data_IF_916157512173
#
_entry.id   IF_916157512173
#
_cell.length_a   1.000
_cell.length_b   1.000
_cell.length_c   1.000
_cell.angle_alpha   90.00
_cell.angle_beta   90.00
_cell.angle_gamma   90.00
#
_symmetry.space_group_name_H-M   'P 1'
#
loop_
_entity.id
_entity.type
_entity.pdbx_description
1 polymer ?
#
# COMPACT_ATOMS: atom_id res chain seq x y z
N UNK A 1 -23.05 8.18 34.27
CA UNK A 1 -22.22 7.44 34.01
C UNK A 1 -22.21 7.56 32.26
N UNK A 2 -21.27 8.08 32.02
CA UNK A 2 -20.84 8.67 30.17
C UNK A 2 -20.46 6.98 29.75
N UNK A 3 -21.56 7.03 28.65
CA UNK A 3 -20.74 5.79 28.18
C UNK A 3 -19.53 6.31 26.84
N UNK A 4 -18.88 6.46 26.76
CA UNK A 4 -17.89 6.58 26.08
C UNK A 4 -17.80 5.77 24.85
N UNK A 5 -18.58 5.96 23.75
CA UNK A 5 -18.80 5.03 22.31
C UNK A 5 -17.52 5.06 22.51
N UNK A 6 -16.92 3.57 22.06
CA UNK A 6 -15.44 3.35 21.84
C UNK A 6 -15.53 3.37 20.30
N UNK A 7 -14.56 4.12 20.09
CA UNK A 7 -14.41 4.75 18.56
C UNK A 7 -14.57 3.80 17.55
N UNK A 8 -14.91 4.09 16.54
CA UNK A 8 -15.72 3.26 15.43
C UNK A 8 -14.33 2.61 15.12
N UNK A 9 -14.42 1.32 14.76
CA UNK A 9 -13.42 0.83 14.12
C UNK A 9 -12.98 0.75 12.86
N UNK A 10 -13.46 2.05 12.22
CA UNK A 10 -13.13 2.56 11.05
C UNK A 10 -12.13 3.83 10.81
N UNK A 11 -11.95 4.15 12.21
CA UNK A 11 -11.08 5.49 12.18
C UNK A 11 -9.42 5.05 12.22
N UNK A 12 -8.84 5.23 11.37
CA UNK A 12 -7.41 5.60 11.83
C UNK A 12 -7.16 3.98 11.06
N UNK A 13 -7.66 3.21 10.00
CA UNK A 13 -7.58 1.95 9.21
C UNK A 13 -7.41 2.76 8.05
N UNK A 14 -8.15 3.27 7.01
CA UNK A 14 -7.75 3.59 5.88
C UNK A 14 -9.24 3.13 5.18
N UNK A 15 -9.40 3.57 4.19
CA UNK A 15 -10.58 2.37 3.07
C UNK A 15 -10.49 2.80 1.73
N UNK A 16 -9.90 1.15 1.28
CA UNK A 16 -9.87 1.77 -0.21
C UNK A 16 -10.66 0.50 -1.08
N UNK A 17 -10.91 0.76 -2.11
CA UNK A 17 -11.50 0.11 -3.11
C UNK A 17 -10.12 -0.33 -4.29
N UNK A 18 -10.86 -1.78 -5.04
CA UNK A 18 -9.56 -2.18 -5.32
C UNK A 18 -9.34 -1.40 -6.37
N UNK A 19 -10.24 -0.18 -6.84
CA UNK A 19 -9.97 0.49 -8.24
C UNK A 19 -9.04 1.60 -7.92
N UNK A 20 -8.87 2.00 -6.20
CA UNK A 20 -8.24 3.34 -5.92
C UNK A 20 -7.13 2.63 -5.64
N UNK A 21 -7.05 1.34 -5.05
CA UNK A 21 -5.37 0.56 -5.10
C UNK A 21 -4.62 0.74 -6.02
N UNK A 22 -5.49 -0.18 -7.22
CA UNK A 22 -5.13 0.29 -8.63
C UNK A 22 -4.67 1.43 -8.88
N UNK A 23 -4.91 2.58 -8.81
CA UNK A 23 -4.69 3.80 -9.19
C UNK A 23 -3.80 4.78 -8.19
N UNK A 24 -3.84 4.25 -6.96
CA UNK A 24 -2.25 4.62 -6.27
C UNK A 24 -1.05 3.96 -5.87
N UNK A 25 -1.14 2.70 -6.74
CA UNK A 25 -0.52 1.63 -6.44
C UNK A 25 0.47 1.30 -7.79
N UNK A 26 -0.54 1.70 -9.28
CA UNK A 26 -0.41 1.24 -10.31
C UNK A 26 -0.35 -0.34 -10.45
N UNK A 27 -0.80 -0.83 -9.40
CA UNK A 27 -0.78 -2.48 -9.79
C UNK A 27 -2.62 -3.20 -10.40
N UNK A 28 -2.49 -3.64 -11.56
CA UNK A 28 -4.32 -4.27 -11.49
C UNK A 28 -5.07 -4.34 -10.73
N UNK A 29 -6.17 -3.75 -10.98
CA UNK A 29 -6.88 -3.99 -10.20
C UNK A 29 -7.57 -5.77 -9.86
N UNK A 30 -7.87 -6.29 -11.16
CA UNK A 30 -7.95 -7.75 -11.03
C UNK A 30 -7.05 -8.64 -10.38
N UNK A 31 -5.80 -8.15 -10.47
CA UNK A 31 -4.29 -8.61 -9.73
C UNK A 31 -4.76 -8.89 -7.85
N UNK A 32 -5.13 -7.36 -7.71
CA UNK A 32 -5.41 -7.06 -6.52
C UNK A 32 -6.65 -7.74 -5.80
N UNK A 33 -7.81 -7.77 -6.58
CA UNK A 33 -9.01 -8.35 -6.07
C UNK A 33 -8.58 -10.08 -5.84
N UNK A 34 -7.34 -10.78 -6.63
CA UNK A 34 -7.31 -12.18 -6.16
C UNK A 34 -6.44 -12.03 -5.28
N UNK A 35 -5.65 -11.14 -5.36
CA UNK A 35 -4.89 -11.05 -4.17
C UNK A 35 -5.03 -11.32 -3.09
N UNK A 36 -6.31 -10.35 -2.66
CA UNK A 36 -6.81 -9.89 -1.37
C UNK A 36 -8.00 -10.80 -1.18
N UNK A 37 -8.49 -10.83 -2.35
CA UNK A 37 -10.10 -11.80 -1.83
C UNK A 37 -9.85 -13.60 -2.57
N UNK A 38 -9.09 -13.74 -2.91
CA UNK A 38 -8.99 -14.98 -3.10
C UNK A 38 -9.83 -14.85 -5.03
N UNK A 39 -9.74 -16.13 -5.77
CA UNK A 39 -10.04 -16.58 -6.49
C UNK A 39 -10.78 -17.61 -6.99
N UNK A 40 -11.70 -18.35 -7.57
CA UNK A 40 -12.14 -19.80 -7.66
C UNK A 40 -11.14 -20.10 -9.54
N UNK A 41 -10.76 -20.78 -9.60
CA UNK A 41 -10.55 -21.50 -11.14
C UNK A 41 -10.22 -22.68 -11.11
N UNK A 42 -10.75 -23.24 -12.30
CA UNK A 42 -10.85 -25.17 -12.35
C UNK A 42 -11.29 -25.70 -11.51
N UNK A 43 -13.14 -25.18 -10.76
CA UNK A 43 -13.79 -25.96 -9.72
C UNK A 43 -13.05 -26.05 -8.31
N UNK A 44 -11.12 -25.11 -8.26
CA UNK A 44 -10.52 -25.30 -7.23
C UNK A 44 -10.53 -23.33 -6.52
N UNK A 45 -10.99 -23.24 -5.34
CA UNK A 45 -10.66 -22.02 -4.85
C UNK A 45 -9.46 -21.64 -4.21
N UNK A 46 -9.10 -20.48 -4.39
CA UNK A 46 -7.65 -20.07 -4.29
C UNK A 46 -8.15 -18.92 -3.08
N UNK A 47 -8.08 -18.65 -2.02
CA UNK A 47 -8.30 -17.92 -0.99
C UNK A 47 -6.87 -16.74 -0.81
N UNK A 48 -7.41 -15.81 -0.40
CA UNK A 48 -6.93 -14.33 -0.41
C UNK A 48 -5.52 -15.17 0.02
N UNK A 49 -3.71 -14.11 0.13
CA UNK A 49 -2.67 -14.20 0.18
C UNK A 49 -2.69 -13.50 2.22
N UNK A 50 -3.56 -12.69 2.62
CA UNK A 50 -4.06 -12.56 4.02
C UNK A 50 -5.14 -12.00 3.96
N UNK A 51 -5.88 -11.55 5.55
CA UNK A 51 -7.01 -11.74 6.15
C UNK A 51 -7.05 -10.01 5.56
N UNK A 52 -8.26 -9.36 4.89
CA UNK A 52 -7.74 -7.58 5.26
C UNK A 52 -8.29 -7.22 6.62
N UNK A 53 -7.49 -6.02 6.66
CA UNK A 53 -7.83 -4.99 8.03
C UNK A 53 -9.13 -4.92 8.14
N UNK A 54 -10.01 -4.76 6.87
CA UNK A 54 -11.45 -4.17 6.76
C UNK A 54 -11.90 -6.00 7.01
N UNK A 55 -12.04 -6.86 6.31
CA UNK A 55 -12.19 -7.98 6.69
C UNK A 55 -13.59 -7.89 7.00
N UNK A 56 -13.69 -7.31 8.56
CA UNK A 56 -15.55 -7.45 9.15
C UNK A 56 -16.64 -6.81 8.58
N UNK A 57 -16.14 -5.92 7.34
CA UNK A 57 -16.94 -4.94 6.47
C UNK A 57 -17.26 -6.12 5.62
N UNK A 58 -18.72 -6.63 5.02
CA UNK A 58 -18.56 -8.02 4.52
C UNK A 58 -18.23 -7.59 2.57
N UNK A 59 -17.41 -6.24 2.50
CA UNK A 59 -17.69 -5.44 1.31
C UNK A 59 -16.16 -6.19 1.18
N UNK A 60 -15.86 -5.71 -0.25
CA UNK A 60 -14.26 -5.62 -0.77
C UNK A 60 -13.36 -4.61 -0.92
N UNK A 61 -13.06 -4.44 0.68
CA UNK A 61 -12.41 -3.15 0.74
C UNK A 61 -11.12 -3.81 1.28
N UNK A 62 -10.16 -2.77 0.67
CA UNK A 62 -8.97 -3.06 1.95
C UNK A 62 -8.32 -1.77 2.92
N UNK A 63 -7.98 -1.83 4.09
CA UNK A 63 -6.91 -0.90 4.33
C UNK A 63 -5.91 -0.27 4.09
N UNK A 64 -5.42 0.65 5.15
CA UNK A 64 -3.62 1.60 4.26
C UNK A 64 -2.97 -0.01 4.42
N UNK A 65 -2.42 -0.49 5.47
CA UNK A 65 -1.66 -1.79 6.08
C UNK A 65 -1.60 -2.87 4.43
N UNK A 66 -2.98 -2.69 3.69
CA UNK A 66 -2.95 -3.89 2.78
C UNK A 66 -2.61 -3.53 1.83
N UNK A 67 -3.27 -2.06 1.57
CA UNK A 67 -2.54 -1.23 0.38
C UNK A 67 -1.11 -1.12 0.05
N UNK A 68 -0.25 -0.81 1.23
CA UNK A 68 1.19 -1.09 1.17
C UNK A 68 2.25 -2.49 1.23
N UNK A 69 1.12 -3.68 1.58
CA UNK A 69 1.82 -4.85 1.37
C UNK A 69 1.31 -5.58 0.35
N UNK A 70 0.64 -4.64 -0.53
CA UNK A 70 0.20 -5.46 -1.83
C UNK A 70 1.57 -4.83 -2.97
N UNK A 71 2.10 -4.37 -2.94
CA UNK A 71 3.08 -3.36 -3.61
C UNK A 71 4.54 -3.82 -3.27
N UNK A 72 4.67 -4.93 -2.54
CA UNK A 72 5.50 -5.93 -1.85
C UNK A 72 5.57 -7.46 -2.39
N UNK A 73 3.87 -7.65 -2.72
CA UNK A 73 3.73 -8.72 -3.57
C UNK A 73 3.96 -8.64 -4.70
N UNK A 74 3.48 -7.34 -4.97
CA UNK A 74 3.96 -6.74 -6.61
C UNK A 74 4.92 -7.11 -6.96
N UNK A 75 6.08 -6.38 -6.69
CA UNK A 75 7.50 -6.74 -6.68
C UNK A 75 8.07 -7.98 -7.09
N UNK A 76 7.64 -8.95 -5.88
CA UNK A 76 7.79 -10.46 -5.77
C UNK A 76 7.49 -11.19 -6.89
N UNK A 77 6.48 -10.91 -7.18
CA UNK A 77 5.55 -11.38 -8.33
C UNK A 77 6.51 -10.87 -9.62
N UNK A 78 6.64 -9.88 -9.74
CA UNK A 78 7.74 -8.71 -11.05
C UNK A 78 9.29 -10.07 -11.31
N UNK A 79 9.45 -10.75 -9.91
CA UNK A 79 10.67 -11.53 -10.17
C UNK A 79 10.44 -12.81 -10.41
N UNK A 80 9.06 -13.44 -10.56
CA UNK A 80 8.32 -14.49 -10.90
C UNK A 80 8.14 -15.39 -9.46
N UNK A 81 8.08 -14.68 -8.37
CA UNK A 81 8.30 -15.44 -7.12
C UNK A 81 6.38 -16.57 -7.23
N UNK A 82 6.21 -17.62 -7.04
CA UNK A 82 4.72 -17.84 -6.93
C UNK A 82 4.26 -17.66 -5.48
N UNK A 83 2.32 -17.07 -5.81
CA UNK A 83 1.43 -16.42 -4.66
C UNK A 83 1.70 -17.44 -3.92
N UNK A 84 1.79 -18.88 -4.35
CA UNK A 84 2.13 -19.99 -2.78
C UNK A 84 3.56 -19.24 -1.84
N UNK A 85 4.73 -19.38 -2.40
CA UNK A 85 5.82 -19.18 -2.05
C UNK A 85 5.10 -17.23 -0.80
N UNK A 86 4.50 -16.69 -1.64
CA UNK A 86 4.41 -15.38 -1.18
C UNK A 86 3.53 -15.59 0.48
N UNK A 87 2.68 -16.11 0.07
CA UNK A 87 1.53 -16.64 0.67
C UNK A 87 2.63 -17.19 2.50
N UNK A 88 3.37 -18.33 1.59
CA UNK A 88 4.27 -18.53 2.84
C UNK A 88 5.38 -17.85 3.92
N UNK A 89 5.98 -17.38 3.05
CA UNK A 89 7.09 -16.10 3.47
C UNK A 89 6.27 -14.93 4.19
N UNK A 90 4.90 -14.48 4.06
CA UNK A 90 4.17 -14.00 4.40
C UNK A 90 3.60 -14.61 5.87
N UNK A 91 3.48 -15.56 5.86
CA UNK A 91 2.97 -16.57 7.46
C UNK A 91 4.16 -16.74 8.05
N UNK A 92 5.33 -17.02 7.57
CA UNK A 92 6.81 -17.39 8.45
C UNK A 92 7.11 -15.79 9.05
N UNK A 93 6.79 -14.71 8.24
CA UNK A 93 7.19 -13.06 8.33
C UNK A 93 6.37 -12.67 9.51
N UNK A 94 5.33 -12.97 9.54
CA UNK A 94 4.21 -12.47 10.75
C UNK A 94 4.44 -13.54 11.77
N UNK A 95 4.82 -14.82 11.57
CA UNK A 95 4.84 -15.32 13.05
C UNK A 95 6.56 -14.98 13.85
N UNK A 96 7.39 -15.07 12.86
CA UNK A 96 9.20 -14.19 13.23
C UNK A 96 8.67 -12.84 13.65
N UNK A 97 8.23 -12.16 13.41
CA UNK A 97 7.92 -10.79 13.83
C UNK A 97 7.06 -10.22 14.51
N UNK A 98 5.85 -10.92 15.00
CA UNK A 98 4.68 -10.64 15.61
C UNK A 98 3.62 -9.78 15.44
N UNK A 99 3.85 -9.10 13.57
CA UNK A 99 2.88 -8.12 12.95
C UNK A 99 2.17 -8.61 12.03
N UNK A 100 1.13 -8.46 11.22
CA UNK A 100 0.20 -8.89 10.66
C UNK A 100 0.29 -8.34 8.99
N UNK A 101 1.24 -7.39 9.37
CA UNK A 101 1.75 -7.22 7.65
C UNK A 101 3.21 -6.61 7.80
N UNK A 102 3.84 -8.17 7.97
CA UNK A 102 5.15 -8.18 8.06
C UNK A 102 6.09 -7.51 6.44
N UNK A 103 6.16 -7.32 5.26
CA UNK A 103 6.65 -7.28 4.23
C UNK A 103 6.74 -5.50 4.24
N UNK A 104 5.99 -5.03 4.67
CA UNK A 104 6.11 -3.46 5.57
C UNK A 104 6.95 -3.02 6.54
N UNK A 105 7.36 -4.15 7.65
CA UNK A 105 8.37 -4.20 8.46
C UNK A 105 9.60 -3.80 8.25
N UNK A 106 10.17 -2.70 8.82
CA UNK A 106 11.89 -2.54 8.27
C UNK A 106 12.86 -3.41 8.60
N UNK A 107 12.53 -4.66 9.26
CA UNK A 107 13.00 -5.69 9.76
C UNK A 107 12.93 -6.95 8.90
N UNK A 108 11.83 -6.86 7.88
CA UNK A 108 11.98 -7.66 6.64
C UNK A 108 13.21 -7.45 5.50
N UNK A 109 13.25 -6.09 5.66
CA UNK A 109 14.95 -5.47 4.74
C UNK A 109 16.16 -6.29 5.74
N UNK A 110 16.35 -6.71 6.56
CA UNK A 110 17.47 -7.52 6.79
C UNK A 110 17.17 -8.81 6.72
N UNK A 111 15.74 -9.47 7.55
CA UNK A 111 15.45 -10.76 7.81
C UNK A 111 14.79 -11.40 6.93
N UNK A 112 14.29 -10.66 5.90
CA UNK A 112 13.26 -11.52 4.79
C UNK A 112 14.11 -12.54 3.82
N UNK A 113 15.53 -12.18 3.68
CA UNK A 113 16.07 -13.38 2.88
C UNK A 113 16.13 -15.02 3.51
N UNK A 114 16.33 -14.74 4.89
CA UNK A 114 16.16 -15.59 5.74
C UNK A 114 14.74 -16.73 5.86
N UNK A 115 13.97 -15.80 6.29
CA UNK A 115 12.29 -16.40 5.21
C UNK A 115 12.11 -16.53 4.52
N UNK A 116 12.90 -16.17 2.97
CA UNK A 116 12.54 -16.64 1.67
C UNK A 116 13.62 -18.19 1.52
N UNK A 117 14.70 -17.90 2.49
CA UNK A 117 15.44 -19.43 2.52
C UNK A 117 14.83 -20.49 2.89
N UNK A 118 13.98 -20.47 4.06
CA UNK A 118 13.04 -21.21 4.93
C UNK A 118 11.67 -22.02 3.82
N UNK A 119 11.37 -20.90 3.06
CA UNK A 119 10.59 -20.62 2.32
C UNK A 119 10.21 -21.44 1.17
N UNK A 120 12.04 -21.34 0.57
CA UNK A 120 12.56 -22.21 -0.72
C UNK A 120 12.25 -23.77 -0.52
N UNK A 121 13.12 -23.89 1.20
CA UNK A 121 13.18 -25.37 0.95
C UNK A 121 12.16 -26.34 1.36
N UNK A 122 10.69 -25.47 1.86
CA UNK A 122 9.34 -25.65 2.00
C UNK A 122 8.72 -26.00 0.44
N UNK A 123 8.67 -25.38 -0.53
CA UNK A 123 8.32 -25.29 -1.65
C UNK A 123 8.58 -25.12 -2.77
N UNK A 124 9.87 -25.64 -2.77
CA UNK A 124 10.48 -25.67 -4.09
C UNK A 124 10.61 -24.71 -4.89
N UNK A 125 10.23 -23.47 -4.90
CA UNK A 125 10.71 -22.63 -5.76
C UNK A 125 11.53 -22.05 -6.52
N UNK A 126 11.82 -22.58 -7.48
CA UNK A 126 13.23 -21.95 -7.47
C UNK A 126 13.48 -20.36 -8.62
N UNK A 127 12.37 -19.53 -8.50
CA UNK A 127 12.52 -18.35 -8.29
C UNK A 127 12.94 -17.60 -6.71
N UNK A 128 12.78 -18.26 -5.74
CA UNK A 128 13.43 -17.81 -4.93
C UNK A 128 14.95 -18.22 -4.66
N UNK A 129 15.75 -19.03 -5.19
CA UNK A 129 16.34 -19.64 -5.55
C UNK A 129 18.03 -18.37 -5.24
N UNK A 130 17.61 -17.29 -6.51
CA UNK A 130 18.39 -16.47 -7.05
C UNK A 130 18.49 -15.40 -5.76
N UNK A 131 16.46 -15.33 -5.08
CA UNK A 131 17.02 -14.30 -4.12
C UNK A 131 17.28 -14.52 -2.83
N UNK A 132 17.55 -15.90 -2.25
CA UNK A 132 18.36 -16.37 -1.14
C UNK A 132 19.79 -16.41 -1.33
N UNK A 133 19.95 -17.10 -2.74
CA UNK A 133 21.83 -17.18 -3.11
C UNK A 133 22.33 -15.94 -3.12
N UNK A 134 21.95 -15.00 -3.50
CA UNK A 134 22.50 -13.65 -4.24
C UNK A 134 21.98 -12.52 -3.54
N UNK A 135 22.68 -11.58 -2.24
CA UNK A 135 22.31 -10.81 -1.76
C UNK A 135 21.87 -9.48 -2.63
N UNK A 136 22.31 -9.10 -3.85
CA UNK A 136 22.02 -8.01 -4.67
C UNK A 136 21.18 -8.17 -5.19
N UNK A 137 20.24 -9.83 -5.94
CA UNK A 137 19.18 -10.27 -6.15
C UNK A 137 17.84 -9.87 -5.27
N UNK A 138 17.93 -10.19 -4.15
CA UNK A 138 17.05 -9.70 -2.86
C UNK A 138 16.72 -8.23 -2.82
N UNK A 139 18.34 -7.42 -2.96
CA UNK A 139 18.15 -5.81 -2.94
C UNK A 139 17.49 -5.46 -3.90
N UNK A 140 17.26 -5.99 -5.23
CA UNK A 140 16.84 -5.66 -6.16
C UNK A 140 15.37 -5.99 -6.38
N UNK A 141 14.71 -6.53 -5.55
CA UNK A 141 13.33 -6.72 -4.95
C UNK A 141 12.47 -5.98 -4.23
N UNK A 142 13.36 -5.95 -2.83
CA UNK A 142 13.26 -5.23 -2.22
C UNK A 142 14.09 -3.99 -2.26
N UNK A 143 13.37 -3.07 -3.03
CA UNK A 143 13.94 -1.76 -3.68
C UNK A 143 14.14 -0.82 -2.58
N UNK A 144 15.05 0.16 -2.05
CA UNK A 144 14.47 1.05 -1.13
C UNK A 144 13.23 2.39 -1.52
N UNK A 145 12.60 1.81 -3.12
CA UNK A 145 11.58 2.42 -3.52
C UNK A 145 10.54 1.57 -2.70
N UNK A 146 10.45 0.66 -2.28
CA UNK A 146 8.87 -0.11 -1.66
C UNK A 146 8.92 0.52 -0.23
N UNK A 147 10.08 0.52 0.09
CA UNK A 147 10.03 1.89 1.56
C UNK A 147 10.27 3.08 1.68
N UNK A 148 11.00 3.61 0.38
CA UNK A 148 10.36 5.29 0.38
C UNK A 148 8.96 5.64 0.58
N UNK A 149 8.68 6.54 1.23
CA UNK A 149 7.71 7.40 1.28
C UNK A 149 7.28 6.69 2.75
N UNK A 150 7.41 5.62 3.05
CA UNK A 150 6.78 4.77 3.98
C UNK A 150 7.46 5.89 5.60
N UNK A 151 6.37 6.47 6.28
CA UNK A 151 6.65 6.91 7.67
C UNK A 151 6.32 5.89 8.82
N UNK A 152 7.17 5.84 9.64
CA UNK A 152 6.73 4.36 10.62
C UNK A 152 6.54 5.26 11.91
N UNK A 153 5.58 4.84 12.92
CA UNK A 153 5.92 5.11 14.25
C UNK A 153 6.37 3.80 14.95
N UNK A 154 7.50 4.69 15.74
CA UNK A 154 8.63 3.44 15.89
C UNK A 154 9.33 2.84 15.23
N UNK A 155 9.41 1.50 15.69
CA UNK A 155 10.37 0.58 14.29
C UNK A 155 9.91 -0.40 13.47
N UNK A 156 8.05 -0.27 13.72
CA UNK A 156 7.55 -1.60 12.97
C UNK A 156 6.32 -1.54 12.54
N UNK A 157 5.42 -0.28 12.65
CA UNK A 157 4.54 0.02 11.63
C UNK A 157 4.51 0.95 10.94
N UNK A 158 3.92 0.92 10.04
CA UNK A 158 3.75 2.42 9.04
C UNK A 158 2.68 3.02 8.97
N UNK A 159 2.57 4.06 8.93
CA UNK A 159 1.95 5.43 9.91
C UNK A 159 1.58 6.30 8.37
N UNK A 160 2.34 6.74 7.74
CA UNK A 160 1.47 7.19 6.44
C UNK A 160 2.66 6.75 5.38
N UNK A 161 1.82 7.04 3.77
CA UNK A 161 2.52 7.01 2.83
C UNK A 161 2.67 8.02 1.88
N UNK A 162 3.66 8.44 1.65
CA UNK A 162 3.79 9.38 0.56
C UNK A 162 4.33 8.90 -1.02
N UNK A 163 3.53 8.71 -1.80
CA UNK A 163 3.55 8.08 -3.25
C UNK A 163 4.26 9.02 -4.43
N UNK A 164 4.69 9.96 -4.12
CA UNK A 164 5.92 10.34 -4.69
C UNK A 164 7.12 10.30 -4.51
N UNK A 165 7.89 9.75 -5.23
CA UNK A 165 8.93 9.89 -5.55
C UNK A 165 9.82 11.36 -5.21
N UNK A 166 10.65 11.37 -3.91
CA UNK A 166 11.53 12.57 -3.36
C UNK A 166 10.47 13.57 -3.33
N UNK A 167 9.35 13.98 -2.98
CA UNK A 167 8.39 14.37 -2.53
C UNK A 167 7.38 14.45 -1.59
N UNK A 168 7.32 15.14 -0.63
CA UNK A 168 6.15 14.84 0.43
C UNK A 168 4.72 15.64 0.42
N UNK A 169 4.70 16.28 -0.46
CA UNK A 169 3.37 16.80 -1.17
C UNK A 169 2.22 16.20 -1.00
N UNK A 170 1.94 15.23 -1.29
CA UNK A 170 0.93 14.54 -1.33
C UNK A 170 0.94 13.34 0.05
N UNK A 171 0.15 12.80 0.69
CA UNK A 171 0.30 11.50 1.79
C UNK A 171 -1.06 10.92 1.80
N UNK A 172 -0.56 9.77 1.87
CA UNK A 172 -1.93 8.94 1.95
C UNK A 172 -2.11 8.62 3.89
N UNK A 173 -2.60 8.99 4.78
CA UNK A 173 -2.57 8.80 5.80
C UNK A 173 -3.93 8.58 6.52
N UNK A 174 -3.95 7.35 7.35
CA UNK A 174 -5.36 6.55 7.58
C UNK A 174 -5.91 7.37 8.52
N UNK A 175 -5.07 8.09 9.49
CA UNK A 175 -5.96 9.33 10.13
C UNK A 175 -6.72 9.99 9.84
N UNK A 176 -5.91 10.62 8.76
CA UNK A 176 -7.11 11.44 8.09
C UNK A 176 -7.20 11.19 6.55
N UNK A 177 -8.62 11.95 6.59
CA UNK A 177 -9.66 11.64 4.79
C UNK A 177 -9.65 9.91 4.88
N UNK A 178 -10.09 9.19 5.77
CA UNK A 178 -10.22 7.61 5.39
C UNK A 178 -9.22 7.67 4.83
N UNK A 179 -7.46 7.81 4.62
CA UNK A 179 -6.66 7.01 3.89
C UNK A 179 -6.33 8.02 2.54
N UNK A 180 -7.40 8.58 2.18
CA UNK A 180 -7.15 9.09 0.54
C UNK A 180 -6.30 9.75 0.70
N UNK A 181 -5.81 10.25 -0.70
CA UNK A 181 -4.69 10.82 -0.92
C UNK A 181 -4.95 12.79 -0.26
N UNK A 182 -4.23 13.24 0.39
CA UNK A 182 -4.44 14.50 0.46
C UNK A 182 -2.97 15.32 0.35
N UNK A 183 -2.98 16.55 0.23
CA UNK A 183 -1.74 17.45 0.61
C UNK A 183 -1.20 17.30 1.98
N UNK A 184 -0.24 16.70 2.15
CA UNK A 184 0.15 16.82 3.12
C UNK A 184 0.24 17.85 4.70
N UNK A 185 0.85 19.44 3.80
CA UNK A 185 0.37 20.39 4.90
C UNK A 185 -0.85 20.77 5.39
N UNK A 186 -2.21 20.95 4.48
CA UNK A 186 -3.33 21.06 4.48
C UNK A 186 -4.02 20.07 4.92
N UNK A 187 -3.91 18.93 5.15
CA UNK A 187 -5.52 18.09 4.28
C UNK A 187 -6.82 18.05 3.81
N UNK A 188 -6.38 19.06 2.65
CA UNK A 188 -7.29 18.95 1.38
C UNK A 188 -7.08 17.82 0.68
N UNK A 189 -7.83 17.49 0.03
CA UNK A 189 -8.19 15.89 -0.65
C UNK A 189 -7.90 16.49 -1.90
N UNK A 190 -6.70 15.57 -2.78
CA UNK A 190 -6.22 15.80 -4.15
C UNK A 190 -7.10 15.66 -4.98
N UNK A 191 -8.12 15.27 -5.10
CA UNK A 191 -9.17 14.86 -5.98
C UNK A 191 -10.03 16.20 -5.77
N UNK A 192 -10.19 17.01 -4.57
CA UNK A 192 -11.00 18.46 -4.81
C UNK A 192 -10.45 19.36 -5.16
N UNK A 193 -8.84 19.50 -4.78
CA UNK A 193 -8.04 20.66 -5.66
C UNK A 193 -8.34 19.75 -7.21
N UNK A 194 -8.22 19.17 -7.70
CA UNK A 194 -7.95 18.49 -9.00
C UNK A 194 -9.21 19.24 -9.77
N UNK A 195 -10.53 18.46 -9.12
CA UNK A 195 -12.05 18.92 -9.64
C UNK A 195 -12.32 20.62 -9.48
N UNK A 196 -11.75 21.31 -8.60
CA UNK A 196 -11.49 22.51 -8.88
C UNK A 196 -10.81 23.28 -9.72
N UNK A 197 -9.21 22.24 -10.02
CA UNK A 197 -8.75 23.14 -11.11
C UNK A 197 -9.42 23.12 -12.47
N UNK A 198 -9.95 21.48 -12.99
CA UNK A 198 -10.55 21.36 -13.43
C UNK A 198 -11.49 22.99 -14.12
N UNK A 199 -12.32 22.97 -13.11
CA UNK A 199 -13.77 24.26 -13.00
C UNK A 199 -13.16 25.21 -13.02
N UNK A 200 -12.05 25.75 -12.44
CA UNK A 200 -11.40 26.92 -12.75
C UNK A 200 -10.39 27.06 -14.37
N UNK A 201 -10.72 26.16 -14.97
CA UNK A 201 -9.72 26.30 -16.57
C UNK A 201 -8.88 25.97 -16.37
N UNK A 202 -8.38 25.01 -15.87
CA UNK A 202 -6.44 24.87 -15.37
C UNK A 202 -5.96 25.72 -15.02
N UNK A 203 -6.65 26.73 -14.22
CA UNK A 203 -5.80 27.75 -13.39
C UNK A 203 -5.34 27.51 -11.93
N UNK A 204 -4.00 27.13 -11.91
CA UNK A 204 -3.85 26.56 -10.62
C UNK A 204 -3.48 27.79 -9.66
N UNK A 205 -3.33 29.13 -9.98
CA UNK A 205 -3.42 30.15 -9.56
C UNK A 205 -4.48 30.93 -8.70
N UNK A 206 -5.65 30.45 -9.97
CA UNK A 206 -6.77 30.88 -8.88
C UNK A 206 -7.74 30.08 -8.13
N UNK A 207 -7.25 28.44 -8.17
CA UNK A 207 -7.10 27.57 -7.61
C UNK A 207 -6.65 27.98 -6.37
N UNK A 208 -5.36 28.03 -5.82
CA UNK A 208 -4.29 28.38 -4.95
C UNK A 208 -4.95 29.51 -4.35
N UNK A 209 -5.39 30.55 -4.55
CA UNK A 209 -6.68 31.94 -4.32
C UNK A 209 -7.45 31.24 -3.46
N UNK A 210 -8.39 30.21 -4.23
CA UNK A 210 -9.35 29.83 -3.59
C UNK A 210 -9.70 29.17 -1.95
N UNK A 211 -8.44 28.11 -2.09
CA UNK A 211 -7.83 27.68 -1.04
C UNK A 211 -7.13 28.09 0.13
N UNK A 212 -6.46 29.15 -0.10
CA UNK A 212 -5.22 29.39 0.14
C UNK A 212 -4.22 28.57 0.79
N UNK A 213 -3.76 28.27 -0.80
CA UNK A 213 -2.47 27.32 -0.20
C UNK A 213 -1.73 27.71 -1.44
N UNK A 214 -0.11 27.58 -1.53
CA UNK A 214 0.33 27.86 -2.60
C UNK A 214 0.19 27.34 -4.09
N UNK A 215 0.70 27.51 -4.94
CA UNK A 215 0.28 27.51 -6.16
C UNK A 215 1.37 25.87 -6.35
N UNK A 216 2.33 25.69 -5.61
CA UNK A 216 2.62 24.17 -6.37
C UNK A 216 2.44 23.32 -5.00
N UNK A 217 1.03 23.60 -4.19
CA UNK A 217 0.65 22.57 -3.67
C UNK A 217 -0.28 21.93 -4.57
N UNK A 218 -1.13 23.27 -5.35
CA UNK A 218 -2.19 22.90 -6.03
C UNK A 218 -1.40 22.23 -7.37
N UNK A 219 -0.24 22.40 -7.93
CA UNK A 219 0.43 22.10 -9.13
C UNK A 219 0.66 20.04 -8.57
N UNK A 220 1.58 19.95 -7.41
CA UNK A 220 1.60 18.78 -6.61
C UNK A 220 0.19 18.13 -6.59
N UNK A 221 -0.73 18.28 -6.29
CA UNK A 221 -2.11 17.48 -6.54
C UNK A 221 -2.59 17.31 -7.82
N UNK A 222 -2.84 17.95 -8.66
CA UNK A 222 -3.29 18.03 -9.76
C UNK A 222 -2.37 17.15 -10.66
N UNK A 223 -0.86 17.07 -10.77
CA UNK A 223 0.15 16.43 -11.16
C UNK A 223 0.10 14.75 -10.31
N UNK A 224 -0.19 14.56 -9.30
CA UNK A 224 -0.44 13.12 -8.90
C UNK A 224 -1.95 12.72 -9.05
N UNK A 225 -2.94 13.55 -9.21
CA UNK A 225 -4.55 12.99 -9.96
C UNK A 225 -4.30 12.57 -11.40
N UNK A 226 -3.41 13.41 -12.44
CA UNK A 226 -3.12 12.97 -13.64
C UNK A 226 -2.23 11.46 -13.49
N UNK A 227 -1.51 11.61 -12.77
CA UNK A 227 -0.86 10.14 -12.74
C UNK A 227 -1.56 9.30 -12.29
N UNK A 228 -2.87 8.92 -11.28
CA UNK A 228 -3.47 8.09 -10.99
C UNK A 228 -4.62 7.68 -11.81
N UNK A 229 -4.81 8.83 -12.82
CA UNK A 229 -6.21 8.82 -13.96
C UNK A 229 -5.37 8.13 -14.97
N UNK A 230 -4.02 7.91 -15.34
CA UNK A 230 -3.64 7.29 -16.51
C UNK A 230 -3.50 5.92 -16.76
#
# INVERSE_FOLDING_TARGET
>A
MNTTALPSRLLGVGLYTPAEASSYTGIPAKDIRRWIFGYSAAGVDHPGLWTPEVAFLDDKLLGFHDLLEIRFVHAFRQHGVSLQAIRSASLQAREMFGQLYPFTCRRFQTDGRDIFATVLDETGDEALLDLVKRQYAFKQVITPSLYEGIDYAGEESAKRWYPVKRSKAVVLDPARNFGKPVLATTGIDTAAIYHSYLAEGQNAKRVALLYEIPPAAVEAAVNFEHRIAA
#
